data_IF_417670482524
#
_entry.id   IF_417670482524
#
_cell.length_a   1.000
_cell.length_b   1.000
_cell.length_c   1.000
_cell.angle_alpha   90.00
_cell.angle_beta   90.00
_cell.angle_gamma   90.00
#
_symmetry.space_group_name_H-M   'P 1'
#
loop_
_entity.id
_entity.type
_entity.pdbx_description
1 polymer ?
#
# COMPACT_ATOMS: atom_id res chain seq x y z
N UNK A 1 -5.93 -8.72 -19.58
CA UNK A 1 -5.96 -8.39 -17.94
C UNK A 1 -6.41 -9.61 -16.93
N UNK A 2 -5.41 -10.35 -16.80
CA UNK A 2 -6.45 -11.38 -15.40
C UNK A 2 -6.93 -10.96 -14.43
N UNK A 3 -8.10 -11.30 -14.41
CA UNK A 3 -9.14 -10.86 -13.10
C UNK A 3 -8.54 -11.83 -12.14
N UNK A 4 -9.05 -11.70 -10.53
CA UNK A 4 -8.84 -12.26 -9.55
C UNK A 4 -9.24 -13.56 -9.95
N UNK A 5 -10.55 -14.10 -10.57
CA UNK A 5 -11.03 -14.97 -10.10
C UNK A 5 -10.55 -16.20 -10.89
N UNK A 6 -9.82 -15.77 -12.18
CA UNK A 6 -8.69 -16.50 -13.08
C UNK A 6 -7.32 -17.20 -12.58
N UNK A 7 -6.62 -16.25 -11.85
CA UNK A 7 -5.87 -16.35 -10.47
C UNK A 7 -6.43 -17.38 -9.50
N UNK A 8 -7.07 -17.30 -8.69
CA UNK A 8 -8.00 -17.87 -7.70
C UNK A 8 -8.06 -19.39 -8.30
N UNK A 9 -8.27 -19.70 -9.51
CA UNK A 9 -8.64 -20.81 -9.98
C UNK A 9 -7.61 -21.97 -10.68
N UNK A 10 -6.25 -20.63 -10.61
CA UNK A 10 -5.26 -21.44 -11.22
C UNK A 10 -4.31 -21.89 -10.01
N UNK A 11 -4.76 -21.16 -8.95
CA UNK A 11 -3.98 -21.45 -7.58
C UNK A 11 -4.64 -22.70 -7.26
N UNK A 12 -6.12 -22.66 -7.01
CA UNK A 12 -7.10 -24.07 -6.67
C UNK A 12 -6.89 -25.23 -7.49
N UNK A 13 -6.22 -25.60 -8.44
CA UNK A 13 -5.51 -26.28 -9.47
C UNK A 13 -4.33 -26.94 -9.16
N UNK A 14 -3.87 -26.16 -8.25
CA UNK A 14 -2.14 -26.95 -7.62
C UNK A 14 -2.40 -28.02 -6.84
N UNK A 15 -0.95 -28.53 -6.63
CA UNK A 15 -1.15 -29.41 -5.13
C UNK A 15 -0.82 -28.38 -3.70
N UNK A 16 -1.32 -29.19 -3.09
CA UNK A 16 -0.99 -28.32 -1.75
C UNK A 16 0.34 -28.13 -1.28
N UNK A 17 1.35 -28.49 -1.90
CA UNK A 17 3.17 -28.18 -2.11
C UNK A 17 3.25 -27.16 -2.82
N UNK A 18 2.77 -27.08 -4.30
CA UNK A 18 2.56 -26.07 -5.08
C UNK A 18 2.37 -24.99 -4.50
N UNK A 19 1.34 -25.07 -4.02
CA UNK A 19 0.43 -23.97 -3.25
C UNK A 19 1.22 -23.16 -2.20
N UNK A 20 1.84 -24.03 -1.16
CA UNK A 20 3.21 -23.59 -0.12
C UNK A 20 3.91 -22.93 -0.75
N UNK A 21 4.39 -23.47 -1.82
CA UNK A 21 6.61 -22.95 -2.69
C UNK A 21 5.59 -21.82 -3.32
N UNK A 22 4.54 -21.43 -3.80
CA UNK A 22 4.43 -20.32 -4.55
C UNK A 22 3.76 -19.60 -3.57
N UNK A 23 3.23 -19.53 -2.76
CA UNK A 23 3.05 -18.42 -1.65
C UNK A 23 4.36 -17.98 -0.95
N UNK A 24 5.54 -18.70 -0.61
CA UNK A 24 6.82 -18.65 0.03
C UNK A 24 7.74 -17.76 -0.85
N UNK A 25 7.28 -17.96 -2.45
CA UNK A 25 8.04 -17.04 -3.39
C UNK A 25 7.62 -15.80 -3.62
N UNK A 26 6.18 -15.80 -3.23
CA UNK A 26 5.47 -14.41 -3.21
C UNK A 26 5.51 -13.47 -2.51
N UNK A 27 5.98 -14.20 -1.40
CA UNK A 27 6.20 -13.40 0.27
C UNK A 27 7.64 -12.67 -0.07
N UNK A 28 8.43 -13.51 -0.56
CA UNK A 28 9.93 -12.77 -1.20
C UNK A 28 9.77 -11.55 -1.80
N UNK A 29 9.04 -11.94 -3.18
CA UNK A 29 8.52 -11.04 -4.08
C UNK A 29 7.90 -9.67 -3.64
N UNK A 30 6.73 -9.69 -2.18
CA UNK A 30 6.48 -8.89 -1.81
C UNK A 30 7.24 -7.81 -0.90
N UNK A 31 8.38 -8.63 0.09
CA UNK A 31 9.18 -8.18 0.54
C UNK A 31 10.42 -7.26 0.12
N UNK A 32 9.95 -7.84 -0.45
CA UNK A 32 11.22 -7.19 -1.73
C UNK A 32 10.99 -5.34 -1.48
N UNK A 33 11.48 -4.55 -1.36
CA UNK A 33 11.54 -3.35 -1.54
C UNK A 33 11.10 -2.91 -2.61
N UNK A 34 10.29 -1.94 -3.36
CA UNK A 34 10.30 -1.33 -4.43
C UNK A 34 11.08 -0.23 -4.41
N UNK A 35 12.75 -0.32 -5.12
CA UNK A 35 13.58 0.90 -5.29
C UNK A 35 12.50 1.53 -6.40
N UNK A 36 12.15 3.09 -5.36
CA UNK A 36 11.59 4.12 -6.40
C UNK A 36 12.84 5.07 -6.69
N UNK A 37 12.76 5.57 -7.54
CA UNK A 37 14.12 5.77 -8.24
C UNK A 37 13.85 7.70 -8.03
N UNK A 38 14.77 7.80 -6.72
CA UNK A 38 14.78 9.59 -6.42
C UNK A 38 14.86 9.30 -4.46
N UNK A 39 15.78 9.32 -3.80
CA UNK A 39 16.12 8.99 -2.41
C UNK A 39 15.40 7.44 -2.18
N UNK A 40 16.58 6.95 -1.42
CA UNK A 40 16.69 5.75 -0.87
C UNK A 40 15.62 5.67 0.40
N UNK A 41 14.61 6.46 0.34
CA UNK A 41 13.88 6.07 1.56
C UNK A 41 12.75 5.39 1.18
N UNK A 42 12.96 3.43 1.73
CA UNK A 42 12.49 2.66 1.76
C UNK A 42 10.83 2.96 2.63
N UNK A 43 9.75 3.22 1.87
CA UNK A 43 8.21 3.57 2.34
C UNK A 43 7.91 2.34 3.73
N UNK A 44 7.48 1.86 4.38
CA UNK A 44 6.77 0.83 5.27
C UNK A 44 5.34 0.68 4.16
N UNK A 45 4.86 -0.05 4.25
CA UNK A 45 3.94 -0.33 3.88
C UNK A 45 2.46 0.42 4.50
N UNK A 46 2.75 0.06 5.80
CA UNK A 46 2.04 0.83 6.84
C UNK A 46 1.88 2.34 6.36
N UNK A 47 2.65 2.88 6.10
CA UNK A 47 2.91 4.87 6.19
C UNK A 47 1.82 4.53 4.52
N UNK A 48 1.78 3.87 3.59
CA UNK A 48 1.54 3.76 2.22
C UNK A 48 0.06 3.84 2.86
N UNK A 49 -0.79 2.66 3.46
CA UNK A 49 -1.85 2.64 4.11
C UNK A 49 -2.31 3.88 4.66
N UNK A 50 -1.67 4.39 5.60
CA UNK A 50 -2.04 5.37 5.91
C UNK A 50 -2.00 6.44 5.56
N UNK A 51 -1.72 6.51 4.29
CA UNK A 51 -1.42 7.89 3.51
C UNK A 51 -2.78 8.17 2.36
N UNK A 52 -3.04 6.87 2.12
CA UNK A 52 -4.28 6.55 1.11
C UNK A 52 -5.62 6.54 2.39
N UNK A 53 -5.37 6.67 3.09
CA UNK A 53 -6.71 6.62 4.06
C UNK A 53 -7.18 8.20 4.45
N UNK A 54 -5.60 8.71 4.74
CA UNK A 54 -5.89 10.32 5.32
C UNK A 54 -6.44 10.70 3.53
N UNK A 55 -6.01 10.57 2.52
CA UNK A 55 -6.43 11.17 1.43
C UNK A 55 -7.52 10.85 1.06
N UNK A 56 -7.94 9.63 1.49
CA UNK A 56 -9.69 9.52 1.09
C UNK A 56 -10.46 10.01 1.92
N UNK A 57 -10.21 10.46 3.19
CA UNK A 57 -10.64 10.98 4.13
C UNK A 57 -10.81 12.45 3.62
N UNK A 58 -9.91 13.11 3.24
CA UNK A 58 -9.69 14.41 2.72
C UNK A 58 -10.71 14.69 1.58
N UNK A 59 -10.58 13.84 0.26
CA UNK A 59 -11.57 13.83 -0.60
C UNK A 59 -13.56 13.27 -0.21
N UNK A 60 -12.78 12.65 0.32
CA UNK A 60 -14.80 12.44 1.13
C UNK A 60 -15.28 13.61 1.97
N UNK A 61 -14.54 14.57 2.36
CA UNK A 61 -14.88 15.76 3.16
C UNK A 61 -14.72 15.43 4.77
N UNK A 62 -14.64 14.30 5.06
CA UNK A 62 -14.02 13.65 6.61
C UNK A 62 -13.56 14.12 7.47
N UNK A 63 -12.24 14.70 6.43
CA UNK A 63 -11.18 15.62 7.02
C UNK A 63 -10.95 16.88 6.09
N UNK A 64 -11.42 18.13 7.22
CA UNK A 64 -11.99 19.46 6.71
C UNK A 64 -10.41 20.26 6.73
N UNK A 65 -9.09 19.49 7.01
CA UNK A 65 -8.08 19.47 7.00
C UNK A 65 -7.82 20.69 8.40
N UNK A 66 -6.73 21.68 7.97
CA UNK A 66 -6.61 22.70 8.33
C UNK A 66 -6.47 24.05 7.84
N UNK A 67 -7.19 25.10 8.88
CA UNK A 67 -7.07 26.71 8.18
C UNK A 67 -5.20 26.59 7.60
N UNK A 68 -5.03 27.65 7.05
CA UNK A 68 -3.91 28.64 6.98
C UNK A 68 -3.94 29.23 7.81
N UNK A 69 -4.56 30.06 8.62
CA UNK A 69 -4.06 30.26 10.19
C UNK A 69 -3.85 29.64 10.99
N UNK A 70 -4.43 28.26 10.96
CA UNK A 70 -3.99 27.62 12.13
C UNK A 70 -2.79 26.79 11.82
N UNK A 71 -2.33 26.16 10.30
CA UNK A 71 -1.11 25.79 10.11
C UNK A 71 0.22 26.83 9.93
N UNK A 72 -0.42 28.69 9.43
CA UNK A 72 0.75 29.42 9.92
C UNK A 72 1.36 29.51 11.31
N UNK A 73 0.37 29.43 12.20
CA UNK A 73 0.51 29.72 14.25
C UNK A 73 1.60 28.30 14.33
N UNK A 74 0.87 26.88 13.75
CA UNK A 74 1.76 25.83 13.99
C UNK A 74 3.07 25.79 13.68
N UNK A 75 3.34 26.31 12.56
CA UNK A 75 4.90 26.28 11.99
C UNK A 75 5.59 27.35 12.41
N UNK A 76 5.05 28.53 12.23
CA UNK A 76 5.81 29.78 12.76
C UNK A 76 5.73 30.74 13.68
N UNK A 77 5.05 30.31 15.33
CA UNK A 77 4.36 30.83 16.29
C UNK A 77 3.36 32.05 16.20
#
# INVERSE_FOLDING_TARGET
>A
MTNYNQVLNQIHSLSLSDQLRLLDELKVLVNQAIEVEGDEETIPITEIVQSQEAWKNYISGNDKGISSTDLKRKLLG
#
